data_IF_760318418996
#
_entry.id   IF_760318418996
#
_cell.length_a   1.000
_cell.length_b   1.000
_cell.length_c   1.000
_cell.angle_alpha   90.00
_cell.angle_beta   90.00
_cell.angle_gamma   90.00
#
_symmetry.space_group_name_H-M   'P 1'
#
loop_
_entity.id
_entity.type
_entity.pdbx_description
1 polymer ?
#
# COMPACT_ATOMS: atom_id res chain seq x y z
N UNK A 1 -7.59 -19.62 -4.23
CA UNK A 1 -7.71 -18.38 -4.13
C UNK A 1 -7.67 -18.16 -2.85
N UNK A 2 -6.57 -17.16 -2.87
CA UNK A 2 -6.39 -16.46 -1.35
C UNK A 2 -6.52 -14.52 -2.05
N UNK A 3 -6.63 -14.00 -0.70
CA UNK A 3 -6.36 -13.02 -0.88
C UNK A 3 -5.77 -12.31 0.34
N UNK A 4 -3.91 -11.61 -0.27
CA UNK A 4 -3.45 -11.01 1.02
C UNK A 4 -4.19 -9.69 0.92
N UNK A 5 -4.87 -9.28 2.04
CA UNK A 5 -5.37 -7.93 2.70
C UNK A 5 -4.36 -7.16 3.25
N UNK A 6 -3.50 -7.15 3.12
CA UNK A 6 -2.18 -6.42 3.52
C UNK A 6 -0.59 -6.65 3.47
N UNK A 7 -0.20 -6.20 2.31
CA UNK A 7 1.12 -6.00 2.06
C UNK A 7 1.85 -4.96 1.44
N UNK A 8 3.37 -4.88 1.53
CA UNK A 8 3.94 -3.97 1.29
C UNK A 8 5.30 -4.15 -0.01
N UNK A 9 4.27 -4.32 -1.10
CA UNK A 9 4.98 -4.83 -2.48
C UNK A 9 5.70 -3.62 -3.03
N UNK A 10 6.00 -2.36 -2.64
CA UNK A 10 6.68 -1.28 -3.06
C UNK A 10 7.79 -1.13 -1.66
N UNK A 11 8.03 -1.89 -1.13
CA UNK A 11 9.51 -1.83 -0.44
C UNK A 11 10.61 -1.81 -1.16
N UNK A 12 11.49 -1.21 -0.47
CA UNK A 12 12.84 -1.60 -1.49
C UNK A 12 13.34 -2.82 -1.82
N UNK A 13 13.21 -3.68 -0.71
CA UNK A 13 13.85 -4.85 -0.71
C UNK A 13 12.98 -5.90 -2.10
N UNK A 14 11.85 -5.47 -2.11
CA UNK A 14 10.88 -6.27 -3.24
C UNK A 14 11.11 -5.84 -4.80
N UNK A 15 10.77 -3.83 -4.39
CA UNK A 15 10.77 -3.54 -5.79
C UNK A 15 11.36 -4.10 -6.92
N UNK A 16 12.99 -4.77 -7.20
CA UNK A 16 13.46 -4.96 -7.69
C UNK A 16 13.30 -6.26 -8.34
N UNK A 17 12.28 -6.95 -7.42
CA UNK A 17 11.84 -8.33 -7.71
C UNK A 17 10.20 -8.35 -7.92
N UNK A 18 9.62 -7.55 -8.24
CA UNK A 18 8.16 -7.82 -8.58
C UNK A 18 7.46 -8.78 -8.89
N UNK A 19 7.96 -9.12 -10.49
CA UNK A 19 7.58 -10.45 -11.21
C UNK A 19 8.12 -11.69 -10.43
N UNK A 20 8.79 -12.14 -9.95
CA UNK A 20 9.09 -13.23 -9.00
C UNK A 20 7.86 -12.96 -7.71
N UNK A 21 7.71 -12.21 -7.65
CA UNK A 21 6.02 -12.06 -5.98
C UNK A 21 5.40 -12.37 -6.87
N UNK A 22 5.02 -12.21 -7.70
CA UNK A 22 3.44 -11.89 -8.57
C UNK A 22 3.73 -13.56 -8.68
N UNK A 23 4.98 -14.42 -9.80
CA UNK A 23 5.02 -15.57 -9.87
C UNK A 23 4.53 -16.75 -8.45
N UNK A 24 5.26 -16.14 -7.44
CA UNK A 24 5.38 -16.80 -6.24
C UNK A 24 3.85 -16.65 -5.75
N UNK A 25 3.19 -15.85 -6.11
CA UNK A 25 1.89 -15.29 -5.48
C UNK A 25 0.95 -16.11 -6.10
N UNK A 26 1.22 -16.58 -7.47
CA UNK A 26 -0.04 -17.37 -8.20
C UNK A 26 0.24 -18.94 -8.29
N UNK A 27 1.51 -19.14 -7.98
CA UNK A 27 1.67 -20.53 -7.50
C UNK A 27 0.99 -20.92 -5.95
N UNK A 28 0.75 -20.19 -4.93
CA UNK A 28 0.16 -20.31 -3.68
C UNK A 28 -1.50 -19.80 -3.89
N UNK A 29 -1.74 -19.38 -5.34
CA UNK A 29 -3.30 -19.08 -5.11
C UNK A 29 -3.37 -18.01 -4.63
N UNK A 30 -2.68 -17.25 -4.74
CA UNK A 30 -3.12 -15.86 -4.01
C UNK A 30 -3.11 -15.26 -4.98
N UNK A 31 -4.46 -14.97 -5.41
CA UNK A 31 -4.89 -14.31 -7.00
C UNK A 31 -4.99 -13.21 -6.46
N UNK A 32 -5.20 -11.96 -5.41
CA UNK A 32 -5.61 -10.50 -5.17
C UNK A 32 -4.46 -10.40 -4.10
N UNK A 33 -4.13 -8.93 -4.04
CA UNK A 33 -3.05 -8.55 -3.32
C UNK A 33 -3.31 -6.91 -3.04
N UNK A 34 -3.45 -6.39 -1.74
CA UNK A 34 -4.08 -4.65 -1.05
C UNK A 34 -2.55 -4.32 -0.85
N UNK A 35 -1.86 -3.60 -1.88
CA UNK A 35 -0.30 -2.63 -1.67
C UNK A 35 -0.83 -2.07 -0.91
N UNK A 36 -0.39 -1.53 0.51
CA UNK A 36 -0.78 -0.35 1.53
C UNK A 36 0.54 0.43 1.36
N UNK A 37 -0.12 1.17 1.38
CA UNK A 37 0.63 3.25 1.56
C UNK A 37 0.79 3.02 2.97
N UNK A 38 1.94 4.08 3.20
CA UNK A 38 2.10 4.48 4.77
C UNK A 38 2.87 6.06 4.49
N UNK A 39 3.35 6.29 3.41
CA UNK A 39 3.04 7.94 3.03
C UNK A 39 2.58 8.41 2.11
N UNK A 40 2.21 10.12 2.00
CA UNK A 40 1.82 10.42 0.57
C UNK A 40 3.03 10.26 -0.26
N UNK A 41 4.18 10.61 -0.25
CA UNK A 41 5.04 10.40 -0.99
C UNK A 41 5.39 8.97 -1.80
N UNK A 42 4.68 7.60 -1.42
CA UNK A 42 5.00 6.93 -1.44
C UNK A 42 3.74 6.48 -2.66
N UNK A 43 2.85 7.40 -2.54
CA UNK A 43 1.62 6.58 -2.77
C UNK A 43 1.40 6.43 -4.33
N UNK A 44 2.41 7.09 -5.53
CA UNK A 44 2.34 7.17 -6.55
C UNK A 44 2.68 6.06 -7.58
N UNK A 45 3.82 5.56 -6.66
CA UNK A 45 4.42 4.08 -6.82
C UNK A 45 3.32 2.88 -6.04
N UNK A 46 2.44 2.64 -5.18
CA UNK A 46 1.64 2.18 -4.47
C UNK A 46 0.30 2.26 -5.54
N UNK A 47 0.11 3.08 -6.31
CA UNK A 47 -0.98 3.19 -7.10
C UNK A 47 0.00 2.69 -8.28
N UNK A 48 0.45 3.30 -8.82
CA UNK A 48 1.30 2.30 -10.16
C UNK A 48 1.19 1.43 -9.81
N UNK A 49 2.25 0.56 -8.90
CA UNK A 49 1.85 -0.92 -9.06
C UNK A 49 0.57 -1.64 -9.00
N UNK A 50 -0.32 -1.07 -8.51
CA UNK A 50 -1.75 -1.41 -8.26
C UNK A 50 -2.32 -1.38 -9.50
N UNK A 51 -2.25 -0.37 -10.45
CA UNK A 51 -2.23 -0.01 -12.59
C UNK A 51 -1.93 -0.80 -13.17
N UNK A 52 -0.57 -1.52 -12.62
CA UNK A 52 0.33 -1.77 -13.69
C UNK A 52 0.09 -3.49 -13.45
N UNK A 53 -0.42 -4.23 -12.81
CA UNK A 53 -0.68 -5.59 -12.64
C UNK A 53 -2.45 -5.81 -12.18
N UNK A 54 -3.14 -6.92 -12.69
CA UNK A 54 -4.49 -7.48 -12.93
C UNK A 54 -4.34 -7.88 -10.87
N UNK A 55 -5.75 -7.77 -10.17
CA UNK A 55 -5.30 -8.41 -9.16
C UNK A 55 -4.46 -7.95 -7.86
N UNK A 56 -3.97 -6.79 -8.64
CA UNK A 56 -3.36 -5.92 -7.29
C UNK A 56 -4.54 -4.48 -7.52
N UNK A 57 -4.45 -4.02 -5.71
CA UNK A 57 -5.18 -2.64 -5.28
C UNK A 57 -4.09 -2.20 -4.28
N UNK A 58 -4.73 -0.71 -4.07
CA UNK A 58 -3.99 0.34 -3.40
C UNK A 58 -4.90 0.98 -2.23
N UNK A 59 -4.45 1.11 -1.09
CA UNK A 59 -5.05 2.29 -0.63
C UNK A 59 -4.21 3.50 -0.52
N UNK A 60 -4.85 4.30 0.48
CA UNK A 60 -4.06 5.76 0.42
C UNK A 60 -4.13 6.00 2.63
N UNK A 61 -3.05 6.58 2.58
CA UNK A 61 -2.63 7.29 4.31
C UNK A 61 -1.72 7.00 4.48
N UNK A 62 -1.51 7.84 5.79
CA UNK A 62 0.01 7.33 6.53
C UNK A 62 -0.10 7.07 7.99
N UNK A 63 1.17 6.11 8.02
CA UNK A 63 1.16 5.36 9.20
C UNK A 63 1.80 5.99 9.97
N UNK A 64 1.41 5.72 11.46
CA UNK A 64 1.64 6.43 12.33
C UNK A 64 3.30 6.36 13.01
N UNK A 65 3.91 6.06 12.62
CA UNK A 65 4.91 5.89 12.99
C UNK A 65 5.93 6.76 12.05
N UNK A 66 5.38 7.59 10.90
CA UNK A 66 6.12 7.94 10.11
C UNK A 66 6.65 9.30 10.55
N UNK A 67 7.79 9.85 10.81
CA UNK A 67 7.85 11.39 11.61
C UNK A 67 8.21 11.89 10.30
N UNK A 68 8.44 13.52 10.03
CA UNK A 68 8.28 14.49 9.16
C UNK A 68 8.37 13.88 7.86
N UNK A 69 7.17 13.42 7.69
CA UNK A 69 6.30 13.15 6.42
C UNK A 69 5.37 14.07 6.14
N UNK A 70 4.72 14.25 4.93
CA UNK A 70 3.28 15.32 4.70
C UNK A 70 2.31 14.47 5.40
N UNK A 71 1.38 15.30 6.29
CA UNK A 71 -0.01 14.82 6.61
C UNK A 71 -0.48 15.06 5.59
N UNK A 72 -1.43 14.18 5.19
CA UNK A 72 -3.09 14.67 4.50
C UNK A 72 -4.02 15.56 5.08
N UNK A 73 -4.58 16.26 4.23
CA UNK A 73 -5.83 17.16 4.38
C UNK A 73 -7.01 15.83 4.05
N UNK A 74 -8.44 15.98 4.65
CA UNK A 74 -9.03 15.21 3.79
C UNK A 74 -9.54 15.20 2.28
N UNK A 75 -9.38 16.73 2.22
CA UNK A 75 -9.98 16.81 0.55
C UNK A 75 -8.77 16.00 -0.57
N UNK A 76 -7.41 16.12 0.51
CA UNK A 76 -6.32 14.68 -0.50
C UNK A 76 -7.35 13.76 -0.31
N UNK A 77 -6.98 12.82 1.09
CA UNK A 77 -7.04 11.79 1.07
C UNK A 77 -8.69 11.46 0.23
N UNK A 78 -9.44 12.45 -0.08
CA UNK A 78 -10.88 11.81 -1.05
C UNK A 78 -9.96 12.31 -2.50
N UNK A 79 -9.37 12.97 -2.64
CA UNK A 79 -8.50 12.82 -4.36
C UNK A 79 -8.30 11.74 -4.85
N UNK A 80 -7.03 10.92 -3.57
CA UNK A 80 -6.42 9.85 -4.24
C UNK A 80 -7.08 8.76 -3.73
N UNK A 81 -7.75 8.83 -2.61
CA UNK A 81 -8.76 7.83 -2.68
C UNK A 81 -9.79 7.16 -4.09
N UNK A 82 -9.98 8.34 -4.71
CA UNK A 82 -10.95 8.49 -5.72
C UNK A 82 -10.41 7.99 -6.81
N UNK A 83 -8.97 7.80 -6.87
CA UNK A 83 -8.54 7.31 -7.65
C UNK A 83 -8.61 5.70 -8.30
N UNK A 84 -8.68 5.06 -9.31
CA UNK A 84 -8.85 3.54 -9.97
C UNK A 84 -7.42 2.82 -9.20
N UNK A 85 -8.45 1.54 -8.62
CA UNK A 85 -8.27 0.45 -7.62
C UNK A 85 -7.74 1.13 -6.27
N UNK A 86 -7.48 2.10 -5.75
CA UNK A 86 -7.69 2.54 -4.20
C UNK A 86 -9.29 2.15 -3.81
N UNK A 87 -8.77 0.96 -2.71
CA UNK A 87 -9.93 0.73 -2.13
C UNK A 87 -9.87 1.17 -0.61
N UNK A 88 -9.56 1.59 0.06
CA UNK A 88 -9.18 2.16 1.23
C UNK A 88 -8.14 3.00 1.83
N UNK A 89 -8.71 3.61 2.84
CA UNK A 89 -8.06 4.45 3.36
C UNK A 89 -6.70 4.10 4.71
N UNK A 90 -5.21 3.96 4.68
CA UNK A 90 -4.63 3.29 5.41
C UNK A 90 -3.81 2.89 4.70
N UNK A 91 -2.06 2.44 5.46
CA UNK A 91 -2.37 1.98 6.88
C UNK A 91 -2.43 3.57 7.53
N UNK A 92 -3.30 3.43 8.95
CA UNK A 92 -3.70 4.27 9.63
C UNK A 92 -3.87 4.41 11.19
N UNK A 93 -3.43 4.86 11.81
CA UNK A 93 -3.88 3.85 13.39
C UNK A 93 -3.18 4.65 14.57
N UNK A 94 -2.57 4.37 15.83
CA UNK A 94 -1.83 4.32 16.66
C UNK A 94 -0.49 3.19 16.60
N UNK A 95 0.53 3.58 17.01
CA UNK A 95 1.60 2.90 17.29
C UNK A 95 2.46 3.63 18.95
N UNK A 96 1.51 3.02 19.96
CA UNK A 96 2.40 3.14 21.28
C UNK A 96 3.42 2.62 21.56
N UNK A 97 3.92 1.30 21.17
CA UNK A 97 5.36 0.72 21.21
C UNK A 97 6.41 1.73 21.10
N UNK A 98 6.34 2.83 19.65
CA UNK A 98 7.68 2.98 18.93
C UNK A 98 7.63 4.41 19.45
N UNK A 99 6.56 5.14 19.03
CA UNK A 99 6.41 6.31 18.94
C UNK A 99 6.70 7.22 20.53
N UNK A 100 6.29 6.18 21.81
CA UNK A 100 6.79 6.94 22.96
C UNK A 100 6.65 4.99 23.79
N UNK A 101 7.77 4.89 24.12
CA UNK A 101 8.28 4.15 25.55
C UNK A 101 8.19 4.76 26.66
#
# INVERSE_FOLDING_TARGET
MFTDSHCHLTFPELQGNIPAVLQAMAEARVDRALTICCTIEEFEAVHGLAMAHEGLWATVGVHPDNEDVHEPGVDELLALAGRPRVIGIGETGLDYYRLNG
#
